data_IF_455701109051
#
_entry.id   IF_455701109051
#
_cell.length_a   1.000
_cell.length_b   1.000
_cell.length_c   1.000
_cell.angle_alpha   90.00
_cell.angle_beta   90.00
_cell.angle_gamma   90.00
#
_symmetry.space_group_name_H-M   'P 1'
#
loop_
_entity.id
_entity.type
_entity.pdbx_description
1 polymer ?
#
# COMPACT_ATOMS: atom_id res chain seq x y z
N UNK A 1 -20.71 16.16 -7.90
CA UNK A 1 -19.43 14.99 -8.08
C UNK A 1 -19.11 14.75 -6.63
N UNK A 2 -18.95 12.89 -7.14
CA UNK A 2 -18.20 12.00 -6.07
C UNK A 2 -16.99 13.08 -5.19
N UNK A 3 -16.57 12.69 -4.24
CA UNK A 3 -15.15 13.14 -3.56
C UNK A 3 -14.41 12.28 -4.07
N UNK A 4 -13.27 12.99 -4.69
CA UNK A 4 -12.07 12.68 -5.22
C UNK A 4 -11.19 12.56 -3.73
N UNK A 5 -10.19 11.23 -3.42
CA UNK A 5 -9.01 11.47 -3.01
C UNK A 5 -7.89 11.29 -3.69
N UNK A 6 -6.79 11.97 -2.81
CA UNK A 6 -5.67 12.07 -3.41
C UNK A 6 -4.48 11.88 -2.76
N UNK A 7 -3.48 11.38 -3.00
CA UNK A 7 -2.78 11.02 -1.88
C UNK A 7 -1.19 11.46 -2.43
N UNK A 8 -0.19 12.23 -1.53
CA UNK A 8 1.15 12.18 -2.25
C UNK A 8 2.48 11.75 -1.39
N UNK A 9 3.46 10.76 -2.67
CA UNK A 9 4.27 9.88 -1.75
C UNK A 9 5.41 10.34 -2.07
N UNK A 10 6.62 10.53 -0.81
CA UNK A 10 7.77 11.01 -0.98
C UNK A 10 8.81 9.76 -0.92
N UNK A 11 9.14 9.64 -1.42
CA UNK A 11 10.40 8.05 -1.23
C UNK A 11 11.77 7.94 -1.86
N UNK A 12 12.59 7.84 -1.58
CA UNK A 12 13.99 7.01 -2.05
C UNK A 12 14.35 5.99 -3.03
N UNK A 13 14.92 6.28 -3.94
CA UNK A 13 14.54 4.28 -4.74
C UNK A 13 16.25 4.89 -5.43
N UNK A 14 16.79 4.24 -4.99
CA UNK A 14 18.10 3.48 -5.83
C UNK A 14 19.33 5.40 -6.03
N UNK A 15 19.25 6.03 -4.82
CA UNK A 15 19.77 7.16 -4.16
C UNK A 15 18.46 8.42 -4.88
N UNK A 16 17.81 8.17 -5.33
CA UNK A 16 16.93 8.99 -6.10
C UNK A 16 15.69 9.55 -5.91
N UNK A 17 15.41 10.32 -5.19
CA UNK A 17 14.50 11.10 -4.49
C UNK A 17 13.48 11.65 -5.73
N UNK A 18 12.45 10.38 -5.37
CA UNK A 18 10.92 10.74 -5.91
C UNK A 18 9.83 11.27 -5.28
N UNK A 19 8.67 11.95 -6.18
CA UNK A 19 7.82 12.80 -5.11
C UNK A 19 6.27 12.88 -6.29
N UNK A 20 5.28 11.99 -6.31
CA UNK A 20 4.33 11.34 -7.13
C UNK A 20 2.80 12.14 -5.93
N UNK A 21 2.36 12.12 -7.27
CA UNK A 21 0.46 12.25 -6.66
C UNK A 21 -0.08 11.64 -7.51
N UNK A 22 -1.26 10.58 -7.06
CA UNK A 22 -1.78 10.48 -7.69
C UNK A 22 -3.38 10.53 -6.78
N UNK A 23 -4.53 10.20 -7.72
CA UNK A 23 -6.18 9.86 -7.25
C UNK A 23 -6.55 8.69 -7.18
N UNK A 24 -7.37 8.65 -6.43
CA UNK A 24 -8.05 7.30 -6.09
C UNK A 24 -9.76 7.33 -5.61
N UNK A 25 -9.93 6.14 -5.27
CA UNK A 25 -11.83 6.08 -4.95
C UNK A 25 -11.51 5.76 -3.38
N UNK A 26 -10.75 6.10 -2.71
CA UNK A 26 -10.41 6.59 -1.50
C UNK A 26 -8.58 6.74 -1.32
N UNK A 27 -8.71 7.36 0.33
CA UNK A 27 -6.94 7.25 0.21
C UNK A 27 -6.26 6.53 0.51
N UNK A 28 -6.96 5.37 0.54
CA UNK A 28 -5.71 3.77 0.74
C UNK A 28 -5.54 3.67 -0.73
N UNK A 29 -6.42 4.00 -1.55
CA UNK A 29 -6.66 3.85 -3.33
C UNK A 29 -5.43 4.52 -3.67
N UNK A 30 -5.65 5.88 -3.27
CA UNK A 30 -4.87 7.25 -3.58
C UNK A 30 -3.54 6.94 -3.33
N UNK A 31 -3.14 6.35 -1.83
CA UNK A 31 -1.93 5.87 -1.45
C UNK A 31 -0.78 5.04 -2.31
N UNK A 32 -1.78 3.75 -2.77
CA UNK A 32 -1.48 2.68 -3.54
C UNK A 32 -0.79 3.32 -4.88
N UNK A 33 -1.73 4.16 -5.45
CA UNK A 33 -1.42 4.63 -6.61
C UNK A 33 -0.35 5.53 -7.04
N UNK A 34 -0.50 6.17 -5.71
CA UNK A 34 0.67 7.30 -5.74
C UNK A 34 2.08 6.13 -5.18
N UNK A 35 2.29 5.43 -4.57
CA UNK A 35 3.35 4.83 -4.29
C UNK A 35 3.40 3.71 -5.29
N UNK A 36 2.70 3.30 -6.18
CA UNK A 36 3.18 2.08 -7.36
C UNK A 36 3.88 3.20 -8.38
N UNK A 37 3.42 4.15 -8.73
CA UNK A 37 3.53 5.48 -9.76
C UNK A 37 4.88 5.91 -9.51
N UNK A 38 5.58 5.91 -8.14
CA UNK A 38 6.80 6.44 -7.93
C UNK A 38 7.54 5.49 -7.85
N UNK A 39 7.44 4.09 -7.82
CA UNK A 39 8.39 3.13 -7.96
C UNK A 39 8.34 1.92 -9.25
N UNK A 40 7.30 2.44 -10.66
CA UNK A 40 7.11 1.69 -11.47
C UNK A 40 8.20 1.68 -12.65
N UNK A 41 9.04 3.21 -12.23
CA UNK A 41 9.80 3.50 -13.79
C UNK A 41 11.07 2.40 -12.62
N UNK A 42 11.56 2.42 -12.00
CA UNK A 42 12.45 1.43 -11.85
C UNK A 42 12.43 -0.04 -11.37
N UNK A 43 10.88 -0.41 -11.35
CA UNK A 43 10.49 -1.60 -11.03
C UNK A 43 9.15 -1.90 -12.15
N UNK A 44 9.42 -2.11 -13.20
CA UNK A 44 7.94 -2.42 -14.21
C UNK A 44 7.62 -3.90 -13.83
N UNK A 45 8.07 -4.44 -13.39
CA UNK A 45 7.11 -5.63 -12.89
C UNK A 45 5.59 -5.36 -11.63
N UNK A 46 5.92 -3.93 -11.32
CA UNK A 46 4.75 -3.52 -10.04
C UNK A 46 3.59 -2.84 -11.51
N UNK A 47 3.61 -2.71 -12.68
CA UNK A 47 2.33 -2.24 -13.15
C UNK A 47 1.55 -3.26 -13.33
N UNK A 48 1.83 -4.40 -13.12
CA UNK A 48 0.60 -5.69 -13.37
C UNK A 48 -0.01 -5.72 -11.73
N UNK A 49 0.44 -5.14 -10.48
CA UNK A 49 0.72 -5.43 -9.00
C UNK A 49 -1.48 -4.57 -8.98
N UNK A 50 -1.90 -5.72 -8.43
CA UNK A 50 -3.12 -4.51 -7.99
C UNK A 50 -3.72 -5.03 -6.44
N UNK A 51 -4.15 -4.31 -5.58
CA UNK A 51 -4.91 -4.20 -4.58
C UNK A 51 -5.80 -5.34 -4.45
N UNK A 52 -6.37 -6.23 -4.05
CA UNK A 52 -7.44 -7.21 -4.45
C UNK A 52 -8.88 -7.53 -3.41
N UNK A 53 -8.71 -6.93 -2.19
CA UNK A 53 -8.82 -6.83 -0.86
C UNK A 53 -8.44 -6.15 0.19
N UNK A 54 -9.17 -5.16 0.84
CA UNK A 54 -9.07 -4.90 1.62
C UNK A 54 -9.73 -5.05 2.95
N UNK A 55 -9.45 -5.03 3.93
CA UNK A 55 -10.01 -5.65 5.34
C UNK A 55 -8.83 -4.98 6.57
N UNK A 56 -10.29 -4.17 7.58
CA UNK A 56 -9.76 -3.30 8.88
C UNK A 56 -10.36 -3.96 10.29
N UNK A 57 -9.40 -3.73 10.71
CA UNK A 57 -10.25 -4.55 12.50
C UNK A 57 -9.49 -3.48 13.08
N UNK A 58 -10.40 -3.46 14.26
CA UNK A 58 -10.03 -2.50 15.69
C UNK A 58 -9.94 -3.69 16.36
N UNK A 59 -8.32 -3.53 17.54
CA UNK A 59 -8.02 -4.77 18.11
C UNK A 59 -8.42 -4.79 19.87
N UNK A 60 -8.11 -3.72 20.13
CA UNK A 60 -8.71 -3.45 21.46
C UNK A 60 -9.93 -1.93 21.82
N UNK A 61 -10.96 -1.92 21.22
CA UNK A 61 -12.10 -1.05 21.14
C UNK A 61 -12.93 -0.88 22.12
N UNK A 62 -12.48 -1.28 23.42
CA UNK A 62 -12.57 -0.85 24.78
C UNK A 62 -11.39 0.44 24.88
N UNK A 63 -10.64 0.39 24.46
CA UNK A 63 -9.56 1.47 24.51
C UNK A 63 -9.55 2.81 23.90
N UNK A 64 -10.68 2.98 22.86
CA UNK A 64 -11.60 4.52 22.42
C UNK A 64 -10.51 4.92 21.62
N UNK A 65 -10.33 6.34 21.56
CA UNK A 65 -8.80 6.61 20.86
C UNK A 65 -7.64 6.15 21.01
N UNK A 66 -7.60 4.84 21.64
CA UNK A 66 -6.34 4.60 21.71
C UNK A 66 -6.13 2.90 21.25
N UNK A 67 -7.17 2.48 21.01
CA UNK A 67 -7.56 1.31 20.18
C UNK A 67 -6.60 1.05 18.89
N UNK A 68 -5.80 0.12 18.71
CA UNK A 68 -4.94 -0.45 17.72
C UNK A 68 -6.21 -0.60 16.35
N UNK A 69 -5.72 -0.31 14.95
CA UNK A 69 -5.94 -0.76 13.80
C UNK A 69 -5.25 -1.36 13.02
N UNK A 70 -5.62 -2.60 13.38
CA UNK A 70 -5.13 -3.85 11.81
C UNK A 70 -5.60 -3.75 10.99
N UNK A 71 -4.66 -3.76 9.38
CA UNK A 71 -5.40 -3.34 7.90
C UNK A 71 -4.86 -4.77 7.27
N UNK A 72 -5.52 -5.63 7.15
CA UNK A 72 -5.37 -6.76 6.05
C UNK A 72 -5.28 -6.21 4.49
N UNK A 73 -3.87 -6.67 3.30
CA UNK A 73 -4.29 -6.14 2.43
C UNK A 73 -4.02 -7.58 1.21
N UNK A 74 -4.79 -7.57 0.75
CA UNK A 74 -4.44 -9.18 -0.06
C UNK A 74 -3.70 -8.11 -1.37
N UNK A 75 -2.88 -8.23 -2.29
CA UNK A 75 -2.45 -8.49 -3.40
C UNK A 75 -2.41 -9.43 -4.26
N UNK A 76 -2.13 -8.91 -5.58
CA UNK A 76 -2.15 -9.82 -6.37
C UNK A 76 -1.33 -9.19 -7.97
N UNK A 77 -0.55 -9.83 -8.77
CA UNK A 77 -0.30 -9.56 -9.97
C UNK A 77 -0.68 -10.21 -11.00
N UNK A 78 -1.63 -10.76 -11.21
CA UNK A 78 -2.35 -11.91 -12.22
C UNK A 78 -1.38 -13.48 -12.43
N UNK A 79 -0.58 -13.29 -11.12
CA UNK A 79 -0.35 -14.69 -11.17
C UNK A 79 0.01 -15.69 -10.12
N UNK A 80 -0.30 -14.93 -8.87
CA UNK A 80 -0.08 -14.81 -7.14
C UNK A 80 -0.47 -13.71 -6.91
N UNK A 81 -1.43 -14.43 -5.36
CA UNK A 81 -1.80 -13.51 -4.67
C UNK A 81 -1.14 -13.74 -3.38
N UNK A 82 -1.28 -12.35 -2.98
CA UNK A 82 -0.30 -12.93 -1.24
C UNK A 82 -1.10 -11.53 -0.37
N UNK A 83 -0.95 -11.95 0.66
CA UNK A 83 -1.73 -11.61 2.06
C UNK A 83 -0.51 -10.67 2.57
N UNK A 84 -0.85 -9.09 3.51
CA UNK A 84 0.29 -7.99 4.27
C UNK A 84 -0.42 -7.72 5.47
N UNK A 85 -0.39 -7.49 6.62
CA UNK A 85 -0.61 -6.96 7.47
C UNK A 85 0.13 -5.53 8.15
N UNK A 86 -0.65 -4.75 8.31
CA UNK A 86 -0.13 -3.35 9.32
C UNK A 86 -0.99 -3.19 10.04
N UNK A 87 -0.43 -2.88 11.43
CA UNK A 87 -0.46 -2.40 12.70
C UNK A 87 -0.23 -1.17 13.18
N UNK A 88 -1.33 0.15 13.45
CA UNK A 88 -0.96 0.99 13.63
C UNK A 88 -1.94 2.04 15.03
N UNK A 89 -1.37 2.95 15.49
CA UNK A 89 -2.99 3.82 16.22
C UNK A 89 -4.22 4.02 15.28
N UNK A 90 -3.77 4.24 13.85
CA UNK A 90 -4.64 4.64 13.00
C UNK A 90 -4.54 3.77 11.81
N UNK A 91 -6.34 3.97 11.37
CA UNK A 91 -5.83 3.80 9.90
C UNK A 91 -4.91 3.82 8.78
N UNK A 92 -4.56 4.79 8.36
CA UNK A 92 -3.94 5.59 7.73
C UNK A 92 -2.28 4.79 7.79
N UNK A 93 -1.83 4.63 8.33
CA UNK A 93 -0.61 4.53 9.34
C UNK A 93 -0.41 2.78 8.96
N UNK A 94 -1.58 2.13 9.28
CA UNK A 94 -1.65 0.78 9.48
C UNK A 94 -1.87 0.30 7.49
N UNK A 95 -2.52 1.12 7.26
CA UNK A 95 -2.81 0.55 5.78
C UNK A 95 -1.82 1.14 4.80
N UNK A 96 -0.67 2.29 5.26
CA UNK A 96 0.26 2.30 4.54
C UNK A 96 1.72 1.26 4.87
N UNK A 97 2.14 0.89 6.31
CA UNK A 97 2.49 -0.37 6.82
C UNK A 97 2.17 -1.70 5.69
N UNK A 98 1.18 -1.79 5.55
CA UNK A 98 0.48 -3.08 4.62
C UNK A 98 0.96 -2.98 3.28
N UNK A 99 0.46 -1.92 2.46
CA UNK A 99 0.98 -0.94 1.20
C UNK A 99 2.68 -1.62 1.00
N UNK A 100 3.52 -1.08 2.20
CA UNK A 100 5.03 -0.99 1.55
C UNK A 100 5.34 -2.32 1.57
N UNK A 101 4.55 -3.41 2.96
CA UNK A 101 5.03 -4.64 3.35
C UNK A 101 4.73 -5.41 1.76
N UNK A 102 3.42 -4.89 1.35
CA UNK A 102 2.81 -5.83 -0.04
C UNK A 102 3.97 -5.47 -0.94
N UNK A 103 4.31 -4.57 -1.06
CA UNK A 103 5.33 -3.80 -3.05
C UNK A 103 6.53 -4.50 -2.43
N UNK A 104 6.89 -4.71 -1.37
CA UNK A 104 8.16 -5.39 -0.74
C UNK A 104 8.33 -6.27 -0.88
N UNK A 105 7.44 -7.66 -0.81
CA UNK A 105 7.27 -9.16 -0.74
C UNK A 105 6.96 -9.39 -2.29
N UNK A 106 6.51 -8.31 -3.35
CA UNK A 106 6.57 -8.41 -4.88
C UNK A 106 7.96 -8.25 -5.14
N UNK A 107 8.66 -7.54 -5.17
CA UNK A 107 9.86 -7.35 -5.51
C UNK A 107 11.01 -8.26 -4.93
N UNK A 108 11.04 -9.18 -3.51
CA UNK A 108 11.76 -9.46 -3.10
C UNK A 108 11.87 -10.61 -4.00
N UNK A 109 10.19 -11.28 -4.05
CA UNK A 109 9.89 -12.64 -4.96
C UNK A 109 10.27 -12.16 -7.06
N UNK A 110 9.86 -11.43 -7.45
CA UNK A 110 10.71 -11.15 -8.30
C UNK A 110 12.57 -10.87 -8.68
N UNK A 111 13.17 -10.40 -7.32
CA UNK A 111 14.36 -10.75 -7.17
C UNK A 111 15.21 -12.36 -7.51
N UNK A 112 13.98 -13.25 -6.54
CA UNK A 112 14.09 -14.24 -6.53
C UNK A 112 13.86 -15.45 -7.64
N UNK A 113 12.87 -14.75 -8.87
CA UNK A 113 13.01 -15.28 -10.27
C UNK A 113 14.03 -14.99 -11.07
N UNK A 114 14.76 -14.18 -11.22
CA UNK A 114 15.52 -13.34 -12.07
C UNK A 114 16.67 -14.23 -11.87
#
# INVERSE_FOLDING_TARGET
GEPVAEATVRVRVKGILEHTAAAGNGPVDALDHALRKALEEFYPSLKSMRLLDYKVRILDESKGTAAKTRVLITSGDGEETWGTVGVADNIIEASWKALVDSIEYKLRRDDRRS
#
